data_IF_928623515304
#
_entry.id   IF_928623515304
#
_cell.length_a   1.000
_cell.length_b   1.000
_cell.length_c   1.000
_cell.angle_alpha   90.00
_cell.angle_beta   90.00
_cell.angle_gamma   90.00
#
_symmetry.space_group_name_H-M   'P 1'
#
loop_
_entity.id
_entity.type
_entity.pdbx_description
1 polymer ?
#
# COMPACT_ATOMS: atom_id res chain seq x y z
N UNK A 1 -0.47 -22.05 -0.77
CA UNK A 1 -0.22 -21.81 -1.94
C UNK A 1 0.17 -20.55 -2.30
N UNK A 2 1.16 -19.92 -2.72
CA UNK A 2 2.19 -18.95 -2.96
C UNK A 2 1.27 -17.97 -3.73
N UNK A 3 1.32 -16.66 -3.07
CA UNK A 3 0.79 -15.32 -3.41
C UNK A 3 1.72 -15.03 -5.28
N UNK A 4 0.97 -14.55 -6.44
CA UNK A 4 1.82 -14.49 -7.54
C UNK A 4 2.40 -13.53 -7.58
N UNK A 5 4.04 -13.51 -8.15
CA UNK A 5 4.90 -12.61 -8.11
C UNK A 5 4.58 -11.22 -8.27
N UNK A 6 3.21 -11.52 -9.28
CA UNK A 6 2.60 -9.78 -9.85
C UNK A 6 1.70 -9.28 -8.93
N UNK A 7 1.18 -9.70 -7.80
CA UNK A 7 0.41 -9.09 -6.67
C UNK A 7 1.32 -8.10 -6.14
N UNK A 8 2.34 -8.36 -6.34
CA UNK A 8 3.56 -7.47 -4.83
C UNK A 8 3.77 -6.38 -5.72
N UNK A 9 4.28 -6.28 -7.26
CA UNK A 9 4.16 -5.18 -8.21
C UNK A 9 3.38 -3.93 -7.81
N UNK A 10 2.08 -4.44 -7.95
CA UNK A 10 0.78 -3.78 -8.12
C UNK A 10 0.73 -2.77 -6.62
N UNK A 11 1.09 -3.84 -5.33
CA UNK A 11 0.82 -3.06 -4.09
C UNK A 11 2.51 -2.39 -3.96
N UNK A 12 2.78 -2.42 -3.85
CA UNK A 12 4.40 -1.63 -4.24
C UNK A 12 4.33 -0.59 -4.73
N UNK A 13 3.09 -0.36 -6.34
CA UNK A 13 3.21 0.45 -7.03
C UNK A 13 2.10 1.68 -5.98
N UNK A 14 1.09 0.98 -5.70
CA UNK A 14 0.08 1.76 -4.82
C UNK A 14 0.75 2.36 -3.25
N UNK A 15 1.41 1.28 -2.55
CA UNK A 15 2.33 2.28 -1.71
C UNK A 15 3.20 3.73 -2.20
N UNK A 16 3.94 3.39 -2.93
CA UNK A 16 5.04 4.48 -3.59
C UNK A 16 3.96 5.61 -3.83
N UNK A 17 3.22 5.12 -4.76
CA UNK A 17 1.80 6.37 -4.61
C UNK A 17 1.69 7.02 -3.90
N UNK A 18 0.79 6.31 -2.92
CA UNK A 18 0.57 6.96 -1.48
C UNK A 18 1.72 8.03 -0.36
N UNK A 19 2.53 7.22 -0.63
CA UNK A 19 4.05 7.91 0.00
C UNK A 19 4.43 9.31 -1.04
N UNK A 20 4.36 9.24 -2.03
CA UNK A 20 4.25 10.13 -2.41
C UNK A 20 3.73 11.33 -3.06
N UNK A 21 1.99 11.27 -2.49
CA UNK A 21 1.23 12.33 -2.45
C UNK A 21 1.30 12.74 -0.83
N UNK A 22 2.08 12.30 -0.27
CA UNK A 22 1.77 12.64 1.83
C UNK A 22 0.80 11.96 1.87
N UNK A 23 0.09 10.92 1.50
CA UNK A 23 -1.49 10.65 1.48
C UNK A 23 -1.05 9.50 3.04
N UNK A 24 -0.29 9.89 4.39
CA UNK A 24 -0.02 8.74 5.32
C UNK A 24 -0.84 9.61 6.67
N UNK A 25 -1.77 10.23 6.95
CA UNK A 25 -2.59 10.73 7.48
C UNK A 25 -4.11 10.72 7.19
N UNK A 26 -4.81 10.23 8.33
CA UNK A 26 -6.52 10.00 7.83
C UNK A 26 -6.92 11.70 7.00
N UNK A 27 -6.51 13.09 7.37
CA UNK A 27 -6.67 14.02 6.93
C UNK A 27 -5.75 14.37 5.44
N UNK A 28 -4.87 13.66 5.09
CA UNK A 28 -4.14 13.70 4.07
C UNK A 28 -4.59 12.79 2.95
N UNK A 29 -5.53 11.88 3.25
CA UNK A 29 -5.95 10.95 1.82
C UNK A 29 -6.22 11.13 1.21
N UNK A 30 -6.02 9.92 -0.10
CA UNK A 30 -6.01 10.69 -1.67
C UNK A 30 -7.07 9.55 -1.90
N UNK A 31 -8.34 10.01 -3.04
CA UNK A 31 -9.18 8.93 -3.82
C UNK A 31 -8.24 7.93 -4.46
N UNK A 32 -8.61 7.25 -5.00
CA UNK A 32 -8.06 6.07 -6.43
C UNK A 32 -7.91 6.18 -8.17
N UNK A 33 -8.67 7.98 -7.68
CA UNK A 33 -8.79 8.50 -8.92
C UNK A 33 -7.29 9.49 -8.74
N UNK A 34 -7.34 9.95 -7.94
CA UNK A 34 -6.05 11.30 -7.52
C UNK A 34 -5.14 10.38 -7.19
N UNK A 35 -4.75 9.03 -6.88
CA UNK A 35 -3.35 8.34 -7.39
C UNK A 35 -2.83 7.75 -8.27
N UNK A 36 -3.29 8.66 -9.60
CA UNK A 36 -2.72 8.67 -10.74
C UNK A 36 -2.35 7.71 -11.31
N UNK A 37 -2.36 6.84 -11.35
CA UNK A 37 -1.66 5.19 -11.77
C UNK A 37 -2.38 5.53 -13.24
N UNK A 38 -1.89 5.57 -14.02
CA UNK A 38 -1.66 5.93 -15.47
C UNK A 38 -3.06 4.56 -15.99
N UNK A 39 -2.24 3.31 -15.17
CA UNK A 39 -3.51 2.37 -16.04
C UNK A 39 -3.51 1.39 -14.66
N UNK A 40 -4.89 1.96 -14.23
CA UNK A 40 -5.29 0.66 -13.15
C UNK A 40 -5.84 -0.69 -13.90
N UNK A 41 -5.51 -1.39 -13.15
CA UNK A 41 -5.45 -3.07 -13.48
C UNK A 41 -6.41 -3.40 -12.67
N UNK A 42 -6.73 -4.78 -13.18
CA UNK A 42 -7.48 -6.16 -11.63
C UNK A 42 -6.15 -6.03 -10.79
N UNK A 43 -4.83 -6.47 -10.91
CA UNK A 43 -4.09 -6.53 -10.16
C UNK A 43 -4.29 -5.52 -9.12
N UNK A 44 -3.93 -4.03 -9.47
CA UNK A 44 -4.17 -3.32 -8.69
C UNK A 44 -5.38 -3.26 -7.71
N UNK A 45 -6.58 -3.57 -8.12
CA UNK A 45 -8.35 -3.76 -7.37
C UNK A 45 -7.83 -5.20 -6.12
N UNK A 46 -7.18 -6.11 -6.66
CA UNK A 46 -6.34 -7.31 -5.83
C UNK A 46 -5.47 -7.23 -4.62
N UNK A 47 -4.34 -6.06 -5.17
CA UNK A 47 -3.72 -5.71 -4.15
C UNK A 47 -3.83 -4.23 -3.49
N UNK A 48 -4.89 -3.66 -4.02
CA UNK A 48 -5.98 -2.69 -2.83
C UNK A 48 -6.52 -3.48 -1.70
N UNK A 49 -7.61 -4.42 -2.07
CA UNK A 49 -8.06 -5.20 -1.28
C UNK A 49 -7.28 -6.04 -0.02
N UNK A 50 -6.30 -6.59 -0.91
CA UNK A 50 -5.65 -7.29 0.11
C UNK A 50 -4.56 -6.05 1.26
N UNK A 51 -4.25 -5.11 0.75
CA UNK A 51 -3.65 -3.88 1.53
C UNK A 51 -5.12 -3.37 2.56
N UNK A 52 -6.00 -3.40 2.38
CA UNK A 52 -7.13 -2.80 3.59
C UNK A 52 -7.36 -4.41 4.18
N UNK A 53 -7.32 -5.50 3.68
CA UNK A 53 -7.15 -6.37 5.05
C UNK A 53 -6.03 -6.44 5.96
N UNK A 54 -4.80 -6.20 5.33
CA UNK A 54 -3.79 -6.42 6.22
C UNK A 54 -3.65 -5.11 7.31
N UNK A 55 -4.35 -3.43 6.76
CA UNK A 55 -4.67 -2.43 7.45
C UNK A 55 -3.02 -1.67 7.00
N UNK A 56 -2.70 -2.12 5.87
CA UNK A 56 -1.59 -1.16 5.40
C UNK A 56 -1.71 -0.03 4.48
N UNK A 57 -3.63 0.03 4.04
CA UNK A 57 -3.85 0.91 3.92
C UNK A 57 -5.65 1.09 4.37
N UNK A 58 -6.08 2.02 4.84
CA UNK A 58 -6.98 2.64 5.25
C UNK A 58 -7.69 3.42 4.42
N UNK A 59 -9.25 3.44 4.45
CA UNK A 59 -10.14 3.95 3.77
C UNK A 59 -11.01 4.72 4.94
N UNK A 60 -10.66 6.22 4.68
CA UNK A 60 -11.00 7.13 5.50
C UNK A 60 -12.24 8.33 4.80
N UNK A 61 -12.53 9.11 5.41
CA UNK A 61 -13.89 10.17 5.03
C UNK A 61 -13.90 10.25 3.08
N UNK A 62 -15.05 9.82 2.71
CA UNK A 62 -15.11 10.17 1.45
C UNK A 62 -14.41 9.37 0.05
N UNK A 63 -14.33 8.43 0.93
CA UNK A 63 -13.26 7.00 0.08
C UNK A 63 -11.92 7.31 0.13
N UNK A 64 -10.79 7.94 0.87
CA UNK A 64 -9.80 8.46 0.75
C UNK A 64 -8.97 8.03 1.57
N UNK A 65 -7.77 7.40 0.43
CA UNK A 65 -6.78 6.34 1.23
C UNK A 65 -6.14 6.77 1.57
N UNK A 66 -5.21 6.11 2.78
CA UNK A 66 -4.35 6.67 3.37
C UNK A 66 -3.20 5.53 3.78
N UNK A 67 -1.99 5.63 4.02
CA UNK A 67 -1.18 4.70 4.14
C UNK A 67 -0.93 4.90 5.51
N UNK A 68 -0.98 3.59 6.34
CA UNK A 68 0.29 3.52 7.38
C UNK A 68 1.49 3.41 7.51
N UNK A 69 1.72 4.12 7.51
CA UNK A 69 3.43 3.72 7.58
C UNK A 69 4.37 2.81 8.82
N UNK A 70 3.86 3.09 9.55
CA UNK A 70 4.34 1.56 10.51
C UNK A 70 4.22 -0.20 9.60
N UNK A 71 3.03 0.40 9.21
CA UNK A 71 2.26 -1.16 8.92
C UNK A 71 2.88 -1.55 7.35
N UNK A 72 2.84 -0.38 6.16
CA UNK A 72 3.91 -0.46 5.51
C UNK A 72 5.09 -1.21 5.41
N UNK A 73 5.58 -0.14 6.00
CA UNK A 73 7.22 -0.90 6.73
C UNK A 73 7.71 -1.96 6.89
N UNK A 74 6.29 -2.75 8.07
CA UNK A 74 6.80 -3.63 8.41
C UNK A 74 6.44 -5.29 7.21
N UNK A 75 5.30 -4.49 6.18
CA UNK A 75 5.06 -5.31 4.75
C UNK A 75 6.29 -5.72 4.09
N UNK A 76 7.21 -4.30 3.83
CA UNK A 76 8.58 -4.42 3.08
C UNK A 76 9.18 -5.25 3.68
N UNK A 77 9.58 -4.81 5.05
CA UNK A 77 10.75 -5.72 5.93
C UNK A 77 10.32 -7.32 5.59
N UNK A 78 9.15 -7.60 6.05
CA UNK A 78 8.70 -9.03 5.83
C UNK A 78 8.80 -9.60 4.49
N UNK A 79 8.71 -8.92 3.26
CA UNK A 79 9.19 -9.20 1.79
C UNK A 79 10.30 -9.45 1.28
N UNK A 80 10.93 -8.56 1.93
CA UNK A 80 12.60 -8.62 1.62
C UNK A 80 13.10 -9.55 2.47
N UNK A 81 12.60 -10.30 3.74
CA UNK A 81 13.03 -11.06 4.28
C UNK A 81 13.98 -10.31 4.85
N UNK A 82 14.60 -8.43 5.09
CA UNK A 82 15.03 -7.96 5.63
C UNK A 82 14.22 -7.24 7.33
N UNK A 83 15.03 -7.93 8.45
CA UNK A 83 14.64 -7.74 9.43
C UNK A 83 15.42 -6.32 10.49
N UNK A 84 14.25 -5.51 10.56
CA UNK A 84 14.94 -4.34 10.97
C UNK A 84 15.24 -4.46 12.53
N UNK A 85 15.16 -5.42 13.58
CA UNK A 85 15.76 -5.66 14.66
C UNK A 85 17.31 -6.12 14.93
N UNK A 86 17.63 -6.77 13.43
CA UNK A 86 18.80 -7.03 13.42
C UNK A 86 19.66 -6.00 13.39
N UNK A 87 19.57 -4.84 12.96
CA UNK A 87 20.30 -3.53 13.15
C UNK A 87 20.63 -3.08 14.58
N UNK A 88 21.22 -4.01 15.78
CA UNK A 88 21.60 -3.58 16.64
C UNK A 88 22.84 -4.15 17.06
#
# INVERSE_FOLDING_TARGET
MGYPPVAFAAQDDIIAALTAAGATEPGAGITQRQLGLRRWKHSHTDALGHLLELGVVVRGPGERLHLVEPQARRLIAGRTGFRPWNLA
#
